data_IF_287120088821
#
_entry.id   IF_287120088821
#
_cell.length_a   1.000
_cell.length_b   1.000
_cell.length_c   1.000
_cell.angle_alpha   90.00
_cell.angle_beta   90.00
_cell.angle_gamma   90.00
#
_symmetry.space_group_name_H-M   'P 1'
#
loop_
_entity.id
_entity.type
_entity.pdbx_description
1 polymer ?
#
# COMPACT_ATOMS: atom_id res chain seq x y z
N UNK A 1 -0.68 22.63 17.48
CA UNK A 1 -0.43 21.85 18.41
C UNK A 1 -2.06 20.58 18.55
N UNK A 2 -2.67 21.57 19.85
CA UNK A 2 -4.12 20.45 20.16
C UNK A 2 -4.99 20.15 18.96
N UNK A 3 -4.95 21.35 17.97
CA UNK A 3 -6.10 21.08 16.75
C UNK A 3 -5.82 19.89 15.78
N UNK A 4 -4.31 19.84 15.68
CA UNK A 4 -4.50 19.01 14.83
C UNK A 4 -4.13 17.35 15.28
N UNK A 5 -3.58 17.18 16.10
CA UNK A 5 -3.74 15.57 16.69
C UNK A 5 -5.43 14.82 17.08
N UNK A 6 -6.18 16.22 16.99
CA UNK A 6 -7.33 15.16 16.95
C UNK A 6 -8.16 14.87 15.56
N UNK A 7 -7.37 15.61 14.71
CA UNK A 7 -7.75 15.21 12.58
C UNK A 7 -7.22 13.97 12.63
N UNK A 8 -6.66 13.00 13.19
CA UNK A 8 -5.83 11.61 12.78
C UNK A 8 -6.35 10.68 13.29
N UNK A 9 -6.40 11.39 15.24
CA UNK A 9 -6.98 10.38 16.21
C UNK A 9 -8.49 10.11 16.30
N UNK A 10 -9.15 10.83 15.14
CA UNK A 10 -10.84 10.40 14.96
C UNK A 10 -11.07 9.71 13.63
N UNK A 11 -9.99 9.45 13.01
CA UNK A 11 -10.65 8.18 11.64
C UNK A 11 -10.43 7.23 12.16
N UNK A 12 -11.76 6.54 12.22
CA UNK A 12 -12.19 5.21 12.28
C UNK A 12 -11.32 4.23 11.16
N UNK A 13 -11.08 4.37 9.88
CA UNK A 13 -10.59 3.59 9.13
C UNK A 13 -8.81 3.47 9.43
N UNK A 14 -8.22 4.31 9.97
CA UNK A 14 -7.11 4.14 10.14
C UNK A 14 -6.65 3.71 11.55
N UNK A 15 -7.48 3.98 12.54
CA UNK A 15 -7.92 3.18 13.59
C UNK A 15 -7.51 1.35 13.19
N UNK A 16 -9.10 1.48 12.77
CA UNK A 16 -8.74 0.01 12.22
C UNK A 16 -8.02 -0.53 11.73
N UNK A 17 -7.29 -0.07 10.59
CA UNK A 17 -6.22 -0.81 10.14
C UNK A 17 -5.01 -1.16 10.71
N UNK A 18 -4.46 -0.11 11.87
CA UNK A 18 -3.62 -0.07 12.14
C UNK A 18 -3.77 -1.11 13.89
N UNK A 19 -4.73 -1.67 14.05
CA UNK A 19 -5.14 -2.03 15.47
C UNK A 19 -6.28 -3.86 14.62
N UNK A 20 -6.36 -3.51 13.76
CA UNK A 20 -6.89 -5.10 13.39
C UNK A 20 -6.18 -6.26 12.84
N UNK A 21 -6.62 -6.85 13.02
CA UNK A 21 -6.76 -8.85 13.26
C UNK A 21 -5.25 -9.06 12.02
N UNK A 22 -4.32 -8.11 11.60
CA UNK A 22 -3.34 -8.51 10.29
C UNK A 22 -3.87 -9.78 9.89
N UNK A 23 -4.68 -9.28 8.67
CA UNK A 23 -5.45 -10.33 7.72
C UNK A 23 -4.43 -11.15 6.82
N UNK A 24 -4.59 -12.32 6.77
CA UNK A 24 -3.45 -12.98 5.91
C UNK A 24 -4.49 -13.57 5.06
N UNK A 25 -3.83 -13.66 3.74
CA UNK A 25 -4.13 -13.77 2.41
C UNK A 25 -3.41 -14.86 1.95
N UNK A 26 -4.17 -15.88 1.35
CA UNK A 26 -3.74 -17.24 0.52
C UNK A 26 -3.75 -17.05 -1.43
N UNK A 27 -2.73 -17.13 -1.97
CA UNK A 27 -2.44 -16.85 -3.46
C UNK A 27 -2.85 -18.33 -4.06
N UNK A 28 -3.94 -18.67 -4.94
CA UNK A 28 -4.20 -19.92 -4.97
C UNK A 28 -3.53 -20.14 -6.40
N UNK A 29 -2.24 -20.61 -6.22
CA UNK A 29 -1.20 -20.48 -7.35
C UNK A 29 -1.99 -21.74 -8.79
N UNK A 30 -2.55 -22.56 -8.70
CA UNK A 30 -3.67 -23.50 -9.66
C UNK A 30 -4.76 -22.09 -10.14
N UNK A 31 -5.17 -21.36 -10.12
CA UNK A 31 -5.84 -20.25 -10.54
C UNK A 31 -5.05 -19.27 -11.45
N UNK A 32 -3.57 -19.67 -11.95
CA UNK A 32 -2.97 -19.10 -12.68
C UNK A 32 -3.41 -18.86 -13.70
N UNK A 33 -3.79 -17.82 -14.47
CA UNK A 33 -4.49 -17.16 -16.01
C UNK A 33 -3.47 -16.55 -16.65
N UNK A 34 -2.82 -17.13 -17.54
CA UNK A 34 -1.70 -15.93 -18.41
C UNK A 34 -2.90 -15.23 -19.14
N UNK A 35 -3.01 -13.69 -19.53
CA UNK A 35 -3.63 -13.11 -20.73
C UNK A 35 -2.79 -12.42 -21.28
N UNK A 36 -3.11 -11.77 -22.58
CA UNK A 36 -2.56 -11.08 -23.59
C UNK A 36 -1.62 -9.38 -22.66
N UNK A 37 -2.40 -9.08 -21.43
CA UNK A 37 -2.03 -8.06 -20.81
C UNK A 37 -1.08 -8.30 -19.44
N UNK A 38 -0.87 -9.67 -19.62
CA UNK A 38 -0.43 -10.00 -18.28
C UNK A 38 -0.90 -11.20 -17.23
N UNK A 39 -1.01 -11.18 -16.07
CA UNK A 39 -1.43 -12.64 -15.21
C UNK A 39 -2.73 -12.37 -14.58
N UNK A 40 -3.24 -13.48 -14.18
CA UNK A 40 -4.05 -13.11 -12.78
C UNK A 40 -4.12 -14.31 -12.09
N UNK A 41 -4.55 -13.95 -10.72
CA UNK A 41 -4.92 -15.09 -9.68
C UNK A 41 -5.93 -14.95 -8.80
N UNK A 42 -6.58 -16.02 -7.87
CA UNK A 42 -7.77 -15.81 -7.23
C UNK A 42 -6.52 -15.84 -5.79
N UNK A 43 -6.91 -14.42 -5.07
CA UNK A 43 -6.44 -14.29 -3.53
C UNK A 43 -7.58 -14.91 -2.50
N UNK A 44 -7.59 -15.67 -1.79
CA UNK A 44 -8.20 -15.98 -0.25
C UNK A 44 -8.00 -14.96 1.14
N UNK A 45 -8.75 -14.67 1.29
CA UNK A 45 -8.80 -14.23 3.10
C UNK A 45 -8.36 -15.16 3.87
N UNK A 46 -7.70 -15.38 4.82
CA UNK A 46 -7.33 -16.42 5.38
C UNK A 46 -8.69 -16.66 6.76
N UNK A 47 -9.99 -17.60 6.89
CA UNK A 47 -10.71 -17.31 7.80
C UNK A 47 -12.31 -16.56 7.42
N UNK A 48 -11.95 -16.62 5.83
CA UNK A 48 -13.29 -15.45 5.90
C UNK A 48 -13.38 -16.87 4.15
N UNK A 49 -14.85 -15.97 3.77
CA UNK A 49 -15.02 -16.77 2.03
C UNK A 49 -15.00 -15.51 1.20
N UNK A 50 -14.26 -14.40 1.43
CA UNK A 50 -13.86 -13.37 0.71
C UNK A 50 -12.64 -13.81 -0.49
N UNK A 51 -13.00 -13.80 -1.71
CA UNK A 51 -12.03 -14.09 -2.87
C UNK A 51 -12.14 -12.43 -3.54
N UNK A 52 -10.78 -12.42 -3.63
CA UNK A 52 -10.55 -11.10 -4.71
C UNK A 52 -9.50 -12.06 -5.51
N UNK A 53 -9.38 -10.64 -6.72
CA UNK A 53 -8.52 -10.62 -8.25
C UNK A 53 -7.32 -10.51 -7.83
N UNK A 54 -6.38 -10.94 -8.07
CA UNK A 54 -4.72 -10.05 -8.08
C UNK A 54 -4.74 -9.93 -9.43
N UNK A 55 -4.34 -8.70 -10.43
CA UNK A 55 -4.13 -9.09 -11.83
C UNK A 55 -2.74 -7.92 -11.96
N UNK A 56 -1.83 -8.78 -12.64
CA UNK A 56 -0.57 -8.34 -12.85
C UNK A 56 -0.49 -7.86 -14.17
N UNK A 57 0.38 -6.52 -14.80
CA UNK A 57 -0.23 -5.99 -15.86
C UNK A 57 1.37 -5.31 -16.04
N UNK A 58 2.38 -6.19 -16.70
CA UNK A 58 3.86 -5.21 -16.83
C UNK A 58 4.01 -4.74 -18.08
N UNK A 59 4.37 -3.42 -18.02
CA UNK A 59 4.76 -2.56 -19.53
C UNK A 59 6.23 -2.40 -19.95
N UNK A 60 6.39 -2.01 -20.84
CA UNK A 60 7.85 -2.01 -21.75
C UNK A 60 8.55 -0.79 -20.71
N UNK A 61 8.35 0.13 -20.08
CA UNK A 61 9.00 1.06 -18.84
C UNK A 61 9.45 0.27 -17.62
N UNK A 62 9.65 -1.09 -17.61
CA UNK A 62 10.05 -1.76 -16.76
C UNK A 62 9.24 -1.71 -15.42
N UNK A 63 7.96 -1.39 -15.66
CA UNK A 63 7.06 -0.92 -15.05
C UNK A 63 6.05 -2.26 -14.71
N UNK A 64 5.49 -2.77 -13.31
CA UNK A 64 4.64 -3.60 -13.29
C UNK A 64 3.26 -3.00 -12.16
N UNK A 65 2.09 -3.13 -13.23
CA UNK A 65 0.87 -2.64 -12.16
C UNK A 65 0.07 -3.53 -10.73
N UNK A 66 -0.13 -3.50 -10.08
CA UNK A 66 -0.60 -4.13 -9.41
C UNK A 66 -2.06 -4.03 -9.54
N UNK A 67 -2.94 -4.59 -9.28
CA UNK A 67 -4.69 -4.63 -9.48
C UNK A 67 -5.12 -5.30 -8.54
N UNK A 68 -5.83 -5.33 -7.25
CA UNK A 68 -6.26 -6.29 -6.25
C UNK A 68 -8.13 -5.94 -6.58
N UNK A 69 -9.05 -6.66 -6.61
CA UNK A 69 -10.26 -6.09 -6.56
C UNK A 69 -11.45 -7.32 -6.07
N UNK A 70 -12.40 -6.97 -5.37
CA UNK A 70 -13.43 -8.09 -5.44
C UNK A 70 -13.52 -8.86 -6.92
N UNK A 71 -13.76 -10.23 -6.75
CA UNK A 71 -13.97 -11.03 -7.73
C UNK A 71 -15.68 -10.55 -7.99
N UNK A 72 -16.57 -11.38 -7.22
CA UNK A 72 -17.88 -10.59 -7.17
C UNK A 72 -18.46 -9.71 -5.99
N UNK A 73 -18.22 -8.55 -6.40
CA UNK A 73 -18.51 -7.10 -5.92
C UNK A 73 -19.87 -6.68 -5.63
N UNK A 74 -20.63 -6.32 -4.66
CA UNK A 74 -22.06 -5.76 -4.57
C UNK A 74 -22.40 -4.79 -5.20
N UNK A 75 -21.01 -3.90 -5.49
CA UNK A 75 -21.08 -2.59 -5.98
C UNK A 75 -19.66 -2.24 -6.90
N UNK A 76 -19.48 -1.79 -7.93
CA UNK A 76 -17.76 -1.64 -8.29
C UNK A 76 -17.35 -0.52 -7.77
N UNK A 77 -16.05 -1.07 -7.26
CA UNK A 77 -15.17 0.27 -6.33
C UNK A 77 -14.67 1.21 -7.66
N UNK A 78 -14.07 2.15 -6.77
CA UNK A 78 -13.86 3.53 -7.49
C UNK A 78 -12.81 3.12 -8.48
N UNK A 79 -12.17 3.27 -9.55
CA UNK A 79 -11.03 3.71 -10.39
C UNK A 79 -10.85 5.08 -10.49
N UNK A 80 -9.94 5.44 -10.55
CA UNK A 80 -9.53 6.80 -10.80
C UNK A 80 -9.36 7.18 -11.92
N UNK A 81 -10.09 7.70 -12.70
CA UNK A 81 -10.46 8.07 -14.41
C UNK A 81 -9.35 9.27 -14.42
N UNK A 82 -8.95 9.60 -15.48
CA UNK A 82 -8.09 11.28 -16.19
C UNK A 82 -6.90 11.46 -15.50
N UNK A 83 -6.43 10.55 -14.77
CA UNK A 83 -4.89 10.59 -14.09
C UNK A 83 -4.09 10.10 -15.43
N UNK A 84 -4.07 8.73 -16.07
CA UNK A 84 -3.72 8.16 -16.99
C UNK A 84 -4.29 9.11 -18.10
N UNK A 85 -3.27 9.63 -19.11
CA UNK A 85 -3.44 10.20 -20.31
C UNK A 85 -3.69 8.92 -21.32
N UNK A 86 -3.56 7.08 -21.06
CA UNK A 86 -3.93 6.51 -22.22
C UNK A 86 -3.94 4.97 -20.93
N UNK A 87 -3.95 4.03 -21.38
CA UNK A 87 -4.03 3.09 -20.65
C UNK A 87 -1.90 2.91 -21.40
N UNK A 88 -0.71 2.05 -20.18
CA UNK A 88 0.46 1.68 -20.57
C UNK A 88 0.17 0.48 -21.66
N UNK A 89 1.09 0.77 -22.74
CA UNK A 89 1.14 -0.50 -23.33
C UNK A 89 1.24 -1.64 -22.74
N UNK A 90 0.64 -2.72 -22.64
CA UNK A 90 1.01 -3.90 -21.88
C UNK A 90 1.88 -4.87 -22.80
N UNK A 91 2.54 -5.99 -21.92
CA UNK A 91 3.32 -7.07 -22.00
C UNK A 91 3.30 -8.71 -21.81
N UNK A 92 3.08 -9.41 -22.31
CA UNK A 92 2.86 -10.66 -21.57
C UNK A 92 3.85 -11.42 -21.12
N UNK A 93 3.38 -11.64 -19.74
CA UNK A 93 3.87 -12.25 -18.77
C UNK A 93 4.25 -13.88 -18.96
N UNK A 94 5.61 -14.45 -18.87
CA UNK A 94 6.08 -15.84 -19.44
C UNK A 94 6.34 -16.54 -18.06
N UNK A 95 5.98 -17.87 -17.90
CA UNK A 95 6.07 -18.11 -16.29
C UNK A 95 7.69 -18.80 -16.43
N UNK A 96 8.61 -18.80 -15.36
CA UNK A 96 9.97 -18.83 -15.14
C UNK A 96 10.05 -20.18 -14.48
N UNK A 97 9.47 -20.22 -13.72
CA UNK A 97 9.56 -21.48 -12.65
C UNK A 97 8.29 -21.40 -12.19
N UNK A 98 7.74 -22.40 -11.26
CA UNK A 98 6.67 -22.86 -10.77
C UNK A 98 7.09 -23.63 -9.81
N UNK A 99 6.77 -23.49 -8.19
CA UNK A 99 6.86 -24.46 -7.10
C UNK A 99 5.40 -24.42 -6.51
N UNK A 100 5.06 -25.48 -5.19
CA UNK A 100 4.67 -25.56 -4.76
C UNK A 100 4.05 -24.32 -3.91
N UNK A 101 4.91 -23.57 -3.53
CA UNK A 101 5.25 -22.34 -2.69
C UNK A 101 5.23 -20.97 -3.47
N UNK A 102 5.46 -20.83 -5.05
CA UNK A 102 5.36 -19.31 -5.74
C UNK A 102 5.73 -19.68 -7.08
N UNK A 103 5.09 -18.92 -8.00
CA UNK A 103 5.32 -18.76 -9.35
C UNK A 103 6.36 -17.33 -9.54
N UNK A 104 7.56 -17.85 -10.29
CA UNK A 104 8.10 -16.45 -10.79
C UNK A 104 7.59 -16.17 -12.54
N UNK A 105 7.17 -15.09 -12.22
CA UNK A 105 6.88 -14.47 -14.03
C UNK A 105 7.99 -13.73 -14.85
N UNK A 106 8.30 -13.40 -15.62
CA UNK A 106 9.11 -12.79 -16.66
C UNK A 106 8.54 -11.59 -17.54
N UNK A 107 8.59 -10.69 -17.91
CA UNK A 107 8.47 -10.30 -19.40
C UNK A 107 9.38 -9.52 -19.98
N UNK A 108 9.44 -9.09 -21.59
CA UNK A 108 10.35 -8.32 -22.07
C UNK A 108 11.74 -9.62 -22.22
N UNK A 109 13.18 -8.84 -21.73
CA UNK A 109 14.35 -9.47 -22.12
C UNK A 109 14.85 -9.97 -20.78
N UNK A 110 13.53 -10.50 -19.93
CA UNK A 110 13.58 -11.06 -18.65
C UNK A 110 14.46 -10.49 -17.80
N UNK A 111 14.95 -9.64 -18.03
CA UNK A 111 16.38 -8.63 -16.50
C UNK A 111 14.69 -8.45 -15.71
N UNK A 112 13.64 -8.09 -15.77
CA UNK A 112 12.77 -7.86 -14.74
C UNK A 112 11.87 -8.87 -14.05
N UNK A 113 11.55 -9.02 -13.19
CA UNK A 113 10.30 -10.61 -12.80
C UNK A 113 9.37 -10.25 -11.67
N UNK A 114 8.43 -10.74 -11.62
CA UNK A 114 8.12 -10.75 -10.54
C UNK A 114 7.66 -12.20 -9.92
N UNK A 115 7.92 -12.37 -8.62
CA UNK A 115 7.74 -13.60 -7.97
C UNK A 115 6.89 -13.11 -7.32
N UNK A 116 5.46 -14.32 -7.30
CA UNK A 116 4.00 -14.37 -6.13
C UNK A 116 4.34 -15.92 -5.46
N UNK A 117 4.12 -15.70 -4.45
CA UNK A 117 4.22 -16.85 -3.05
C UNK A 117 3.00 -17.20 -2.71
N UNK A 118 2.62 -17.72 -2.61
CA UNK A 118 1.48 -18.75 -1.67
C UNK A 118 1.21 -18.42 -0.45
N UNK A 119 1.37 -18.08 0.50
CA UNK A 119 1.25 -18.51 1.68
C UNK A 119 2.17 -17.93 3.01
N UNK A 120 2.89 -16.74 3.06
CA UNK A 120 1.83 -15.72 3.45
C UNK A 120 1.88 -15.07 2.14
N UNK A 121 0.80 -14.97 1.91
CA UNK A 121 0.86 -13.86 0.33
C UNK A 121 1.39 -12.91 -0.09
N UNK A 122 3.02 -12.93 -0.77
CA UNK A 122 3.18 -11.69 -0.73
C UNK A 122 3.54 -11.65 -2.54
N UNK A 123 4.35 -10.33 -3.31
CA UNK A 123 4.80 -10.51 -4.52
C UNK A 123 6.21 -9.78 -4.30
N UNK A 124 7.50 -10.18 -4.82
CA UNK A 124 8.61 -9.50 -5.04
C UNK A 124 8.68 -9.02 -6.35
N UNK A 125 9.20 -7.87 -6.52
CA UNK A 125 9.88 -7.63 -7.63
C UNK A 125 11.10 -7.79 -7.86
N UNK A 126 12.00 -8.06 -8.72
CA UNK A 126 13.09 -8.52 -9.47
C UNK A 126 13.59 -7.84 -10.48
N UNK A 127 14.81 -7.51 -10.29
CA UNK A 127 15.59 -6.78 -11.23
C UNK A 127 17.10 -7.60 -11.28
N UNK A 128 17.54 -8.51 -12.63
CA UNK A 128 19.00 -8.87 -12.21
C UNK A 128 18.97 -10.50 -10.84
N UNK A 129 18.12 -11.24 -10.98
CA UNK A 129 17.52 -12.37 -9.93
C UNK A 129 18.20 -11.24 -7.99
N UNK A 130 18.15 -10.03 -8.06
CA UNK A 130 17.84 -9.39 -7.34
C UNK A 130 16.38 -8.75 -6.69
N UNK A 131 15.41 -9.18 -4.89
CA UNK A 131 14.23 -8.27 -4.84
C UNK A 131 15.16 -7.19 -4.78
N UNK A 132 14.06 -6.22 -5.04
CA UNK A 132 14.16 -4.99 -5.12
C UNK A 132 12.71 -4.18 -4.53
N UNK A 133 12.00 -4.68 -4.59
CA UNK A 133 10.65 -4.17 -3.54
C UNK A 133 9.65 -5.35 -3.13
N UNK A 134 9.30 -5.67 -2.26
CA UNK A 134 8.35 -6.61 -1.61
C UNK A 134 7.07 -5.68 -1.37
N UNK A 135 5.65 -6.08 -2.62
CA UNK A 135 4.44 -6.06 -1.83
C UNK A 135 4.01 -6.77 -1.07
N UNK A 136 3.20 -6.50 0.19
CA UNK A 136 2.63 -7.11 1.42
C UNK A 136 3.76 -7.77 1.92
N UNK A 137 4.85 -7.25 2.18
CA UNK A 137 5.98 -7.82 3.08
C UNK A 137 5.73 -8.29 4.69
N UNK A 138 5.08 -7.84 5.49
CA UNK A 138 4.84 -7.54 6.64
C UNK A 138 3.55 -7.97 6.92
N UNK A 139 2.80 -8.44 5.78
CA UNK A 139 1.12 -8.46 5.84
C UNK A 139 0.09 -7.53 6.49
N UNK A 140 0.53 -6.69 5.55
CA UNK A 140 -0.43 -5.44 5.67
C UNK A 140 -1.19 -5.16 5.05
N UNK A 141 -1.58 -5.93 4.31
CA UNK A 141 -2.94 -6.19 3.08
C UNK A 141 -3.87 -5.97 3.54
N UNK A 142 -4.78 -5.28 4.02
CA UNK A 142 -6.22 -4.91 4.20
C UNK A 142 -6.89 -4.97 3.06
N UNK A 143 -8.19 -5.50 3.28
CA UNK A 143 -9.07 -5.07 1.94
C UNK A 143 -10.60 -5.45 2.85
N UNK A 144 -11.09 -4.28 3.23
CA UNK A 144 -12.29 -4.47 3.51
C UNK A 144 -13.64 -4.49 2.40
N UNK A 145 -14.33 -6.07 1.52
CA UNK A 145 -15.28 -6.07 1.22
C UNK A 145 -16.18 -5.28 1.47
N UNK A 146 -17.22 -4.51 0.16
CA UNK A 146 -18.43 -4.34 0.39
C UNK A 146 -19.16 -5.09 1.22
N UNK A 147 -19.96 -4.83 2.29
CA UNK A 147 -21.22 -4.90 2.80
C UNK A 147 -22.43 -4.94 2.47
N UNK A 148 -23.56 -5.30 2.54
CA UNK A 148 -24.78 -5.03 2.52
C UNK A 148 -25.14 -4.02 4.02
N UNK A 149 -26.21 -3.12 4.26
CA UNK A 149 -26.25 -2.52 5.29
C UNK A 149 -26.82 -3.05 6.59
N UNK A 150 -26.29 -3.36 7.59
CA UNK A 150 -26.48 -3.96 8.57
C UNK A 150 -27.86 -4.12 9.09
N UNK A 151 -28.90 -5.71 9.16
CA UNK A 151 -30.08 -5.81 9.92
C UNK A 151 -29.99 -4.81 11.39
N UNK A 152 -31.31 -4.25 11.78
CA UNK A 152 -31.20 -3.68 12.93
C UNK A 152 -30.72 -3.88 14.09
N UNK A 153 -30.64 -5.47 14.18
CA UNK A 153 -30.36 -6.46 14.88
C UNK A 153 -28.87 -6.61 15.42
N UNK A 154 -27.92 -5.92 14.55
CA UNK A 154 -26.84 -6.24 14.30
C UNK A 154 -26.03 -4.52 15.34
N UNK A 155 -26.76 -4.17 16.50
CA UNK A 155 -25.44 -3.12 16.69
C UNK A 155 -24.03 -2.27 16.94
N UNK A 156 -23.55 -3.63 17.22
CA UNK A 156 -22.13 -3.18 16.84
C UNK A 156 -21.81 -2.99 15.89
N UNK A 157 -21.88 -3.21 14.55
CA UNK A 157 -21.92 -2.94 13.48
C UNK A 157 -22.00 -1.73 13.02
N UNK A 158 -23.25 -1.40 13.36
CA UNK A 158 -23.77 0.52 13.50
C UNK A 158 -22.85 1.42 13.51
N UNK A 159 -21.80 0.82 14.68
CA UNK A 159 -20.78 2.16 14.56
C UNK A 159 -19.88 2.47 13.48
N UNK A 160 -19.78 1.09 12.68
CA UNK A 160 -19.08 0.95 11.39
C UNK A 160 -19.37 1.70 10.18
N UNK A 161 -20.91 1.91 10.56
CA UNK A 161 -21.34 2.43 9.16
C UNK A 161 -22.03 4.46 9.42
N UNK A 162 -21.06 4.52 10.54
CA UNK A 162 -21.85 6.19 10.99
C UNK A 162 -20.03 6.72 11.80
N UNK A 163 -20.10 7.81 11.28
CA UNK A 163 -18.90 8.28 12.43
C UNK A 163 -19.23 10.10 12.30
N UNK A 164 -18.76 10.44 13.62
CA UNK A 164 -19.21 12.02 14.33
C UNK A 164 -17.99 12.65 14.20
N UNK A 165 -17.55 13.55 13.40
CA UNK A 165 -16.24 14.39 13.80
C UNK A 165 -17.33 15.90 13.86
N UNK A 166 -16.46 16.39 14.95
CA UNK A 166 -17.24 17.73 15.92
C UNK A 166 -18.53 17.71 15.40
N UNK A 167 -19.06 18.59 14.67
CA UNK A 167 -20.74 18.78 14.74
C UNK A 167 -20.67 17.92 13.14
N UNK A 168 -20.35 17.26 12.31
CA UNK A 168 -20.38 16.57 11.15
C UNK A 168 -20.73 15.03 11.24
N UNK A 169 -21.97 14.62 11.10
CA UNK A 169 -21.94 13.04 10.89
C UNK A 169 -21.77 12.95 9.54
N UNK A 170 -20.98 11.51 9.02
CA UNK A 170 -20.70 10.69 8.28
C UNK A 170 -21.06 9.41 7.89
N UNK A 171 -22.67 9.87 7.35
CA UNK A 171 -23.07 8.29 7.29
C UNK A 171 -22.67 7.42 5.83
N UNK A 172 -22.20 6.59 6.25
CA UNK A 172 -21.42 5.97 4.96
C UNK A 172 -21.91 4.64 4.57
N UNK A 173 -22.60 5.16 3.23
CA UNK A 173 -23.55 4.44 2.37
C UNK A 173 -23.63 2.80 2.17
N UNK A 174 -21.65 3.17 1.93
CA UNK A 174 -21.09 1.39 1.78
C UNK A 174 -20.66 0.64 3.02
N UNK A 175 -20.74 1.00 3.80
CA UNK A 175 -19.89 0.86 5.12
C UNK A 175 -18.52 0.78 4.55
N UNK A 176 -17.96 0.06 6.20
CA UNK A 176 -16.69 -0.18 5.93
C UNK A 176 -16.03 -0.46 4.93
N UNK A 177 -14.85 0.21 3.90
CA UNK A 177 -14.20 -0.19 2.13
C UNK A 177 -12.90 0.24 2.46
N UNK A 178 -12.11 0.25 3.38
CA UNK A 178 -10.83 0.68 3.13
C UNK A 178 -9.68 -0.70 2.69
N UNK A 179 -8.88 0.11 2.26
CA UNK A 179 -7.83 -0.89 1.91
C UNK A 179 -6.58 -0.32 1.99
N UNK A 180 -5.64 -1.50 2.56
CA UNK A 180 -4.22 -1.31 2.88
C UNK A 180 -3.44 -1.92 2.45
N UNK A 181 -1.81 -1.35 2.23
CA UNK A 181 -0.85 -2.51 1.75
C UNK A 181 0.15 -2.45 2.40
N UNK A 182 1.41 -2.95 2.68
CA UNK A 182 3.05 -2.62 2.84
C UNK A 182 3.69 -2.72 1.04
N UNK A 183 4.94 -1.66 1.40
CA UNK A 183 5.55 -2.23 0.14
C UNK A 183 6.73 -2.03 1.09
N UNK A 184 7.97 -3.64 0.94
CA UNK A 184 9.49 -3.07 1.00
C UNK A 184 10.70 -2.70 0.46
N UNK A 185 11.21 -1.00 0.52
CA UNK A 185 12.02 -1.00 -0.95
C UNK A 185 13.75 -1.65 -0.29
N UNK A 186 13.95 -2.69 -0.72
CA UNK A 186 15.26 -3.49 -0.74
C UNK A 186 16.40 -2.46 -1.09
N UNK A 187 17.30 -2.22 0.26
CA UNK A 187 18.76 -1.16 -0.73
C UNK A 187 18.52 0.23 -0.15
N UNK A 188 17.25 0.69 -0.04
CA UNK A 188 16.81 2.17 -0.19
C UNK A 188 16.85 2.76 1.34
N UNK A 189 17.38 3.56 1.68
CA UNK A 189 17.27 4.16 3.21
C UNK A 189 16.95 5.71 2.30
N UNK A 190 16.10 5.97 1.67
CA UNK A 190 16.37 7.68 1.46
C UNK A 190 14.93 7.62 0.26
N UNK A 191 13.65 7.95 0.85
CA UNK A 191 12.60 8.23 0.04
C UNK A 191 12.04 9.24 0.18
N UNK A 192 11.39 9.84 -1.13
CA UNK A 192 11.06 11.35 -1.62
C UNK A 192 9.29 11.36 -1.92
N UNK A 193 9.21 12.60 -2.02
CA UNK A 193 7.41 12.87 -2.70
C UNK A 193 6.53 13.11 -1.71
N UNK A 194 5.21 12.29 -2.08
CA UNK A 194 3.70 12.12 -1.13
C UNK A 194 3.79 13.68 -1.13
N UNK A 195 4.03 14.52 -2.06
CA UNK A 195 3.46 16.46 -1.88
C UNK A 195 1.69 16.04 -1.64
N UNK A 196 1.27 17.57 -0.99
CA UNK A 196 1.90 18.19 -0.24
C UNK A 196 2.15 18.47 1.13
N UNK A 197 3.48 18.50 1.40
CA UNK A 197 3.88 18.88 3.30
C UNK A 197 4.81 19.94 3.28
N UNK A 198 4.52 20.85 4.37
CA UNK A 198 5.60 21.47 4.57
C UNK A 198 6.47 21.28 5.06
N UNK A 199 7.77 19.90 4.69
CA UNK A 199 8.60 18.84 5.54
C UNK A 199 10.05 18.65 4.27
N UNK A 200 10.43 18.04 5.06
CA UNK A 200 11.90 17.99 4.39
C UNK A 200 11.78 16.96 2.99
N UNK A 201 12.59 17.38 2.12
CA UNK A 201 12.58 16.63 1.07
C UNK A 201 12.49 15.03 1.08
N UNK A 202 13.82 14.37 2.05
CA UNK A 202 13.44 13.31 2.47
C UNK A 202 12.50 13.06 3.48
N UNK A 203 11.74 11.80 3.36
CA UNK A 203 10.42 12.00 4.11
C UNK A 203 11.26 11.42 5.15
N UNK A 204 10.72 11.87 6.35
CA UNK A 204 11.09 11.42 7.92
C UNK A 204 10.23 9.64 8.58
N UNK A 205 11.01 9.21 8.95
CA UNK A 205 10.29 8.21 9.77
C UNK A 205 8.85 8.74 10.69
N UNK A 206 7.82 7.78 10.48
CA UNK A 206 6.47 7.98 11.13
C UNK A 206 6.43 7.04 12.20
N UNK A 207 7.45 6.20 12.79
CA UNK A 207 7.37 5.46 13.99
C UNK A 207 7.47 6.68 15.37
N UNK A 208 7.71 7.95 15.50
CA UNK A 208 7.04 8.59 16.39
C UNK A 208 5.92 9.42 16.79
N UNK A 209 4.96 8.55 15.43
CA UNK A 209 3.46 8.90 15.94
C UNK A 209 2.59 9.00 14.58
N UNK A 210 2.81 10.24 13.67
CA UNK A 210 2.12 10.54 12.51
C UNK A 210 2.56 9.83 11.80
N UNK A 211 1.37 9.58 10.75
CA UNK A 211 1.25 9.40 8.86
C UNK A 211 1.62 10.41 8.70
N UNK A 212 2.33 10.23 7.26
CA UNK A 212 1.57 11.29 6.15
C UNK A 212 0.31 10.99 5.52
N UNK A 213 -0.12 12.16 5.41
CA UNK A 213 -1.85 12.45 4.84
C UNK A 213 -1.96 13.08 3.95
N UNK A 214 -2.75 12.40 2.81
CA UNK A 214 -3.11 12.66 1.61
C UNK A 214 -4.32 12.81 1.73
N UNK A 215 -4.14 14.11 1.65
CA UNK A 215 -5.91 14.29 1.78
C UNK A 215 -5.92 16.42 1.12
N UNK A 216 -6.39 17.17 0.48
CA UNK A 216 -6.87 18.05 0.19
C UNK A 216 -7.51 19.17 1.07
N UNK A 217 -6.82 19.62 1.48
CA UNK A 217 -7.51 20.57 2.78
C UNK A 217 -6.86 21.91 2.80
N UNK A 218 -7.84 22.73 2.82
CA UNK A 218 -7.33 24.28 3.56
C UNK A 218 -6.50 24.52 4.86
N UNK A 219 -6.05 24.56 5.01
CA UNK A 219 -4.74 24.22 6.68
C UNK A 219 -4.50 25.74 6.67
N UNK A 220 -5.36 26.61 7.52
CA UNK A 220 -5.14 27.88 7.82
C UNK A 220 -4.05 28.31 8.83
N UNK A 221 -3.00 28.54 8.55
CA UNK A 221 -1.76 28.92 9.27
C UNK A 221 -0.71 27.44 9.57
N UNK A 222 -0.61 26.88 8.29
CA UNK A 222 0.02 25.47 8.07
C UNK A 222 1.37 25.57 8.70
N UNK A 223 1.57 24.50 10.11
CA UNK A 223 3.31 24.78 10.83
C UNK A 223 4.26 23.87 9.83
N UNK A 224 5.51 24.60 10.08
CA UNK A 224 6.53 23.76 9.58
C UNK A 224 6.86 22.67 10.29
N UNK A 225 7.34 21.58 9.63
CA UNK A 225 7.77 20.26 9.71
C UNK A 225 6.26 19.43 10.39
N UNK A 226 5.11 19.82 9.02
CA UNK A 226 3.91 19.06 9.46
C UNK A 226 3.62 18.17 8.36
N UNK A 227 3.23 16.62 8.81
CA UNK A 227 2.91 15.61 7.84
C UNK A 227 1.52 15.37 7.45
N UNK A 228 0.87 16.28 7.94
CA UNK A 228 -0.35 16.64 7.32
C UNK A 228 -0.71 17.34 5.95
N UNK A 229 -1.89 16.73 5.13
CA UNK A 229 -1.70 17.07 4.28
C UNK A 229 -2.48 18.42 3.79
N UNK A 230 -1.79 19.03 2.75
CA UNK A 230 -2.04 20.33 2.56
C UNK A 230 -3.26 20.32 1.16
N UNK A 231 -2.52 21.82 0.23
CA UNK A 231 -3.77 21.74 -0.56
C UNK A 231 -3.84 20.93 -1.99
N UNK A 232 -2.71 20.09 -2.06
CA UNK A 232 -2.68 19.10 -3.03
C UNK A 232 -1.92 17.69 -2.57
N UNK A 233 -2.25 16.53 -3.45
CA UNK A 233 -2.32 15.15 -3.28
C UNK A 233 -1.46 14.55 -4.34
N UNK A 234 -0.26 14.05 -4.32
CA UNK A 234 0.15 13.06 -5.00
C UNK A 234 0.83 11.54 -4.43
N UNK A 235 -0.10 10.72 -5.02
CA UNK A 235 0.56 9.25 -3.72
C UNK A 235 1.62 9.12 -4.85
N UNK A 236 2.85 9.36 -4.57
CA UNK A 236 3.69 8.54 -5.48
C UNK A 236 5.28 8.77 -4.43
N UNK A 237 6.11 7.70 -4.20
CA UNK A 237 6.83 7.30 -3.53
C UNK A 237 8.03 6.96 -4.55
N UNK A 238 9.42 7.74 -4.40
CA UNK A 238 10.51 7.55 -5.02
C UNK A 238 11.83 7.03 -4.28
N UNK A 239 12.44 6.36 -4.33
CA UNK A 239 13.15 5.42 -3.50
C UNK A 239 14.64 5.79 -4.37
N UNK A 240 15.82 6.25 -4.13
CA UNK A 240 16.94 6.58 -4.50
C UNK A 240 18.05 5.34 -3.39
N UNK A 241 19.05 5.04 -4.45
CA UNK A 241 20.58 5.06 -4.18
C UNK A 241 21.26 4.86 -5.30
N UNK A 242 22.45 5.45 -4.80
CA UNK A 242 23.52 5.15 -5.97
C UNK A 242 23.48 4.96 -7.23
N UNK A 243 22.88 3.42 -7.68
CA UNK A 243 23.05 2.49 -8.28
C UNK A 243 21.74 2.13 -8.77
N UNK A 244 20.88 2.89 -8.08
CA UNK A 244 18.97 2.19 -8.36
C UNK A 244 18.27 3.32 -8.27
N UNK A 245 17.05 4.30 -8.93
CA UNK A 245 15.81 4.66 -8.20
C UNK A 245 14.57 3.58 -9.10
N UNK A 246 13.71 3.45 -7.58
CA UNK A 246 12.31 2.74 -7.43
C UNK A 246 11.24 4.07 -7.11
N UNK A 247 9.93 3.06 -7.98
CA UNK A 247 9.47 4.49 -7.54
C UNK A 247 7.63 3.25 -7.44
N UNK A 248 7.07 4.18 -6.41
CA UNK A 248 5.55 3.41 -6.28
C UNK A 248 4.53 4.26 -5.84
N UNK A 249 3.77 4.42 -7.41
CA UNK A 249 2.40 4.96 -7.34
C UNK A 249 1.07 4.48 -6.85
N UNK A 250 0.97 4.98 -5.79
CA UNK A 250 -0.68 4.45 -5.33
C UNK A 250 -1.58 4.81 -6.01
N UNK A 251 -2.16 4.82 -7.26
CA UNK A 251 -3.37 4.93 -7.57
C UNK A 251 -4.37 4.96 -7.37
N UNK A 252 -5.14 5.87 -6.43
CA UNK A 252 -6.12 5.73 -5.09
C UNK A 252 -6.38 7.24 -4.76
N UNK A 253 -7.55 7.78 -4.99
CA UNK A 253 -8.29 9.20 -4.51
C UNK A 253 -9.06 9.29 -3.60
N UNK A 254 -8.71 8.17 -2.45
CA UNK A 254 -9.27 8.24 -1.42
C UNK A 254 -8.36 9.21 -0.60
N UNK A 255 -8.90 9.34 0.61
CA UNK A 255 -7.72 9.65 2.07
C UNK A 255 -6.95 8.65 2.62
N UNK A 256 -5.77 9.53 2.53
CA UNK A 256 -4.42 8.17 2.52
C UNK A 256 -3.23 8.63 2.97
N UNK A 257 -2.97 7.34 4.07
CA UNK A 257 -2.30 7.93 5.10
C UNK A 257 -1.43 6.65 4.88
N UNK A 258 -0.09 7.44 5.01
CA UNK A 258 1.48 6.33 4.71
C UNK A 258 2.49 6.31 6.02
N UNK A 259 2.65 5.12 6.50
CA UNK A 259 3.81 5.03 7.26
C UNK A 259 5.13 4.78 6.45
N UNK A 260 6.04 5.63 7.45
CA UNK A 260 7.35 5.00 6.68
C UNK A 260 8.18 4.79 7.46
N UNK A 261 8.84 3.69 7.47
CA UNK A 261 10.25 2.67 8.76
C UNK A 261 11.29 2.47 8.06
N UNK A 262 12.49 3.26 8.54
CA UNK A 262 13.62 3.12 7.76
C UNK A 262 14.08 1.87 8.74
N UNK A 263 14.91 0.58 7.98
CA UNK A 263 16.06 -0.55 8.55
C UNK A 263 17.29 -0.02 8.12
N UNK A 264 18.29 -0.46 9.29
CA UNK A 264 18.06 -0.10 10.41
C UNK A 264 17.90 1.68 10.57
N UNK A 265 17.25 1.41 11.65
CA UNK A 265 16.58 2.64 12.05
C UNK A 265 17.77 3.81 12.02
N UNK A 266 17.83 5.00 11.78
CA UNK A 266 18.58 6.22 11.86
C UNK A 266 18.76 6.71 13.32
N UNK A 267 20.14 6.51 13.42
CA UNK A 267 20.56 7.16 14.95
C UNK A 267 19.80 8.68 15.53
N UNK A 268 18.58 8.40 15.55
CA UNK A 268 18.09 10.10 16.18
C UNK A 268 18.90 11.02 17.16
N UNK A 269 20.22 11.18 17.40
CA UNK A 269 21.20 12.28 17.80
C UNK A 269 20.69 11.30 19.15
N UNK A 270 22.51 10.85 19.07
CA UNK A 270 23.01 10.43 20.55
C UNK A 270 23.76 8.89 19.75
N UNK A 271 25.18 9.83 20.48
CA UNK A 271 26.61 8.91 20.65
C UNK A 271 26.68 7.41 21.11
N UNK A 272 26.43 6.32 20.64
CA UNK A 272 27.12 5.27 21.03
C UNK A 272 27.65 4.69 19.69
N UNK A 273 28.96 4.08 19.83
CA UNK A 273 29.66 3.30 19.27
C UNK A 273 28.76 1.78 18.73
N UNK A 274 29.09 1.31 17.19
CA UNK A 274 28.16 0.36 16.95
C UNK A 274 29.10 -0.78 17.26
N UNK A 275 28.48 -1.69 18.32
CA UNK A 275 28.47 -2.75 18.31
C UNK A 275 28.46 -3.80 17.24
N UNK A 276 29.09 -4.71 17.24
CA UNK A 276 29.10 -5.06 15.91
C UNK A 276 27.71 -5.87 15.20
N UNK A 277 27.04 -5.31 14.87
CA UNK A 277 25.25 -6.00 15.07
C UNK A 277 25.76 -6.50 13.36
N UNK A 278 25.61 -8.01 13.00
CA UNK A 278 25.13 -8.24 11.74
C UNK A 278 24.58 -7.31 11.11
N UNK A 279 25.17 -7.01 9.38
CA UNK A 279 25.36 -5.84 8.98
C UNK A 279 23.94 -6.21 8.29
N UNK A 280 22.64 -5.63 8.94
CA UNK A 280 21.41 -5.82 7.84
C UNK A 280 21.35 -4.64 7.21
N UNK A 281 20.91 -5.19 5.84
CA UNK A 281 20.73 -4.60 4.33
C UNK A 281 19.97 -3.48 4.97
N UNK A 282 19.84 -2.29 4.12
CA UNK A 282 19.27 -1.23 4.64
C UNK A 282 17.81 -1.21 3.49
N UNK A 283 16.80 -1.01 4.21
CA UNK A 283 15.54 -1.19 3.54
C UNK A 283 14.86 0.16 3.99
N UNK A 284 13.28 0.49 3.64
CA UNK A 284 12.50 1.34 3.94
C UNK A 284 11.22 0.47 3.58
N UNK A 285 10.80 0.47 4.61
CA UNK A 285 9.15 -0.08 4.70
C UNK A 285 7.75 1.35 4.37
N UNK A 286 7.10 0.68 3.64
CA UNK A 286 6.13 2.20 3.58
C UNK A 286 4.81 1.47 3.60
N UNK A 287 4.02 1.45 4.65
CA UNK A 287 2.56 1.19 4.43
C UNK A 287 1.55 2.05 4.29
N UNK A 288 0.58 2.09 3.35
CA UNK A 288 -0.09 2.80 2.59
C UNK A 288 -1.68 1.84 3.37
N UNK A 289 -2.39 3.47 3.76
CA UNK A 289 -3.56 3.15 3.87
C UNK A 289 -5.13 4.06 3.30
N UNK A 290 -5.94 3.84 2.88
CA UNK A 290 -6.74 4.39 1.85
C UNK A 290 -8.27 3.88 1.82
#
# INVERSE_FOLDING_TARGET
LRKIHALINFDLLLRRQIQGPNLKYRLLLDSLVLTEKGARFELLEDGTKTRLLLSLTPSKNDTVRIVIDEIWPIKTRYRVPDVLTGEPPSEQLRVESKTKDSVTLSWSSGRYQVRVWHFPFRLEVLCDQEVIVTFNSKDKLWFESLQNKPSQLEEDKKSLWRETFRNFEDIKANGPSSLGADFCLHGFQHVYGLPQHADRLRLRDTSDGEPYRLYNLDVFAADLYCRLGLYGSVPLIVGHKPDRTVGVFWLNASDTFINIQYSPSDPQGGETPPVKKRRLRPQTDVHWLS
#
